data_IF_847909883562
#
_entry.id   IF_847909883562
#
_cell.length_a   1.000
_cell.length_b   1.000
_cell.length_c   1.000
_cell.angle_alpha   90.00
_cell.angle_beta   90.00
_cell.angle_gamma   90.00
#
_symmetry.space_group_name_H-M   'P 1'
#
loop_
_entity.id
_entity.type
_entity.pdbx_description
1 polymer ?
#
# COMPACT_ATOMS: atom_id res chain seq x y z
N UNK A 1 3.36 26.18 59.35
CA UNK A 1 2.65 27.23 58.91
C UNK A 1 3.28 28.58 58.22
N UNK A 2 3.05 27.88 56.66
CA UNK A 2 4.22 28.91 55.51
C UNK A 2 3.12 29.99 55.35
N UNK A 3 4.15 31.53 55.50
CA UNK A 3 4.00 32.72 55.30
C UNK A 3 3.25 33.22 54.05
N UNK A 4 2.04 33.69 53.59
CA UNK A 4 1.10 34.45 52.11
C UNK A 4 2.48 35.08 51.30
N UNK A 5 3.52 35.35 51.83
CA UNK A 5 4.41 35.58 50.96
C UNK A 5 4.97 34.81 50.49
N UNK A 6 5.72 33.56 51.25
CA UNK A 6 6.21 32.61 50.27
C UNK A 6 5.55 31.53 49.28
N UNK A 7 4.29 31.86 49.77
CA UNK A 7 3.70 31.29 48.30
C UNK A 7 3.45 31.69 47.02
N UNK A 8 3.37 32.79 47.26
CA UNK A 8 3.59 33.36 46.39
C UNK A 8 4.87 33.79 45.29
N UNK A 9 6.14 32.97 45.54
CA UNK A 9 7.45 33.19 45.42
C UNK A 9 7.48 31.48 44.73
N UNK A 10 6.88 30.69 44.93
CA UNK A 10 6.29 29.02 44.80
C UNK A 10 5.87 29.21 43.04
N UNK A 11 4.61 30.07 42.92
CA UNK A 11 3.94 29.93 41.74
C UNK A 11 4.32 30.31 40.92
N UNK A 12 5.84 31.46 40.68
CA UNK A 12 5.98 31.85 39.54
C UNK A 12 6.99 31.58 38.68
N UNK A 13 7.78 30.41 39.47
CA UNK A 13 8.50 29.59 38.95
C UNK A 13 8.68 28.43 38.06
N UNK A 14 6.83 28.16 37.94
CA UNK A 14 6.39 26.57 37.26
C UNK A 14 5.60 27.68 35.28
N UNK A 15 6.33 26.59 34.33
CA UNK A 15 5.88 27.13 33.24
C UNK A 15 4.05 26.84 33.06
N UNK A 16 3.41 27.13 33.83
CA UNK A 16 2.09 27.35 33.59
C UNK A 16 1.64 27.60 32.49
N UNK A 17 1.24 27.12 31.34
CA UNK A 17 0.79 27.02 30.08
C UNK A 17 -0.74 27.64 30.29
N UNK A 18 -1.68 29.14 30.61
CA UNK A 18 -2.76 29.21 31.14
C UNK A 18 -3.10 29.19 29.45
N UNK A 19 -3.88 28.50 28.85
CA UNK A 19 -5.38 28.27 27.81
C UNK A 19 -6.53 29.37 29.26
N UNK A 20 -6.92 30.75 28.39
CA UNK A 20 -8.43 30.97 28.32
C UNK A 20 -8.56 31.57 27.72
N UNK A 21 -9.09 31.80 26.34
CA UNK A 21 -10.46 32.46 25.83
C UNK A 21 -10.34 34.46 25.94
N UNK A 22 -10.35 34.53 24.56
CA UNK A 22 -11.03 36.01 24.09
C UNK A 22 -10.99 36.14 22.60
N UNK A 23 -12.69 36.34 22.46
CA UNK A 23 -12.52 36.66 21.04
C UNK A 23 -12.03 37.70 19.96
N UNK A 24 -12.12 37.40 18.83
CA UNK A 24 -12.39 38.60 17.53
C UNK A 24 -11.17 39.64 17.71
N UNK A 25 -10.37 39.42 16.40
CA UNK A 25 -10.30 40.57 16.13
C UNK A 25 -9.33 40.21 15.05
N UNK A 26 -9.51 40.46 13.31
CA UNK A 26 -8.91 40.18 12.51
C UNK A 26 -7.46 41.04 12.21
N UNK A 27 -6.55 40.38 12.39
CA UNK A 27 -5.07 40.74 11.99
C UNK A 27 -4.21 39.91 10.42
N UNK A 28 -4.09 40.86 9.48
CA UNK A 28 -3.21 39.64 8.82
C UNK A 28 -2.21 40.16 8.83
N UNK A 29 -1.26 38.43 9.32
CA UNK A 29 -0.08 38.41 9.16
C UNK A 29 0.72 37.23 8.29
N UNK A 30 1.19 38.22 7.20
CA UNK A 30 1.74 37.65 6.45
C UNK A 30 2.83 37.02 6.34
N UNK A 31 2.92 35.94 6.91
CA UNK A 31 4.46 35.00 6.85
C UNK A 31 4.91 34.82 5.73
N UNK A 32 5.60 35.60 5.06
CA UNK A 32 6.11 35.70 3.84
C UNK A 32 7.62 34.25 4.38
N UNK A 33 7.43 32.98 3.73
CA UNK A 33 8.67 32.13 3.82
C UNK A 33 9.63 32.37 2.54
N UNK A 34 10.34 32.46 3.07
CA UNK A 34 11.53 32.65 1.56
C UNK A 34 11.70 31.22 1.26
N UNK A 35 11.48 31.13 -0.04
CA UNK A 35 11.41 29.98 -0.98
C UNK A 35 12.59 29.93 -1.61
N UNK A 36 13.25 28.90 -0.77
CA UNK A 36 14.83 28.28 -0.85
C UNK A 36 14.00 27.32 -1.99
N UNK A 37 14.77 28.03 -3.36
CA UNK A 37 14.96 26.95 -4.30
C UNK A 37 15.89 26.65 -4.22
N UNK A 38 16.31 25.02 -3.71
CA UNK A 38 17.25 23.88 -4.15
C UNK A 38 17.10 24.12 -5.77
N UNK A 39 17.85 24.70 -6.58
CA UNK A 39 18.21 23.69 -7.87
C UNK A 39 19.15 22.77 -7.76
N UNK A 40 18.97 21.61 -7.97
CA UNK A 40 19.52 20.40 -8.13
C UNK A 40 20.46 20.57 -9.41
N UNK A 41 21.69 20.96 -9.52
CA UNK A 41 22.85 21.20 -10.32
C UNK A 41 23.15 19.58 -10.86
N UNK A 42 22.22 18.69 -11.80
CA UNK A 42 22.72 17.91 -12.06
C UNK A 42 24.21 17.80 -13.29
N UNK A 43 25.50 17.98 -12.58
CA UNK A 43 26.52 17.65 -13.59
C UNK A 43 26.62 16.29 -14.17
N UNK A 44 26.56 16.69 -15.56
CA UNK A 44 27.00 15.92 -16.54
C UNK A 44 27.98 15.16 -16.34
N UNK A 45 28.59 14.15 -16.77
CA UNK A 45 30.12 13.65 -17.26
C UNK A 45 29.82 14.14 -18.89
N UNK A 46 30.84 14.66 -19.08
CA UNK A 46 31.26 14.53 -20.91
C UNK A 46 31.74 12.77 -21.67
N UNK A 47 31.79 12.87 -22.97
CA UNK A 47 32.43 11.91 -24.01
C UNK A 47 34.03 11.90 -23.31
N UNK A 48 34.67 11.02 -23.24
CA UNK A 48 35.42 10.33 -23.99
C UNK A 48 35.48 8.89 -24.98
N UNK A 49 35.52 9.49 -25.92
CA UNK A 49 36.21 8.24 -27.24
C UNK A 49 37.43 7.99 -27.36
N UNK A 50 38.03 7.08 -27.76
CA UNK A 50 39.14 7.29 -28.51
C UNK A 50 38.87 5.79 -29.65
N UNK A 51 38.61 5.42 -30.60
CA UNK A 51 39.08 4.66 -31.87
C UNK A 51 40.41 4.41 -31.87
N UNK A 52 41.01 3.30 -32.39
CA UNK A 52 41.38 3.08 -33.89
C UNK A 52 41.05 1.68 -34.78
N UNK A 53 40.06 1.73 -36.10
CA UNK A 53 41.05 1.02 -37.62
C UNK A 53 40.76 -0.76 -37.49
N UNK A 54 40.43 -0.61 -38.28
CA UNK A 54 40.08 -1.78 -38.98
C UNK A 54 41.35 -2.29 -39.62
N UNK A 55 41.42 -3.58 -40.36
CA UNK A 55 40.70 -3.44 -41.20
C UNK A 55 40.61 -5.80 -41.27
N UNK A 56 39.71 -6.68 -42.19
CA UNK A 56 40.10 -7.07 -42.60
C UNK A 56 39.57 -8.84 -42.99
N UNK A 57 38.79 -9.24 -43.44
CA UNK A 57 38.45 -11.02 -43.99
C UNK A 57 37.21 -11.69 -43.11
N UNK A 58 36.44 -11.82 -43.89
CA UNK A 58 35.58 -13.44 -43.69
C UNK A 58 36.53 -14.35 -43.92
N UNK A 59 35.94 -16.01 -43.55
CA UNK A 59 34.97 -16.39 -44.20
C UNK A 59 34.05 -17.07 -44.01
N UNK A 60 33.23 -17.60 -44.81
CA UNK A 60 31.81 -18.48 -45.09
C UNK A 60 32.16 -20.02 -43.91
N UNK A 61 31.37 -20.38 -43.35
CA UNK A 61 31.10 -21.76 -43.18
C UNK A 61 29.52 -22.14 -43.77
N UNK A 62 29.61 -23.42 -44.66
CA UNK A 62 28.34 -23.48 -45.24
C UNK A 62 27.84 -25.10 -44.35
N UNK A 63 26.67 -24.83 -44.09
CA UNK A 63 25.45 -26.44 -43.57
C UNK A 63 26.35 -27.90 -43.82
N UNK A 64 26.05 -28.58 -43.26
CA UNK A 64 25.02 -29.58 -43.72
C UNK A 64 24.21 -30.13 -42.12
N UNK A 65 22.36 -29.85 -42.26
CA UNK A 65 22.05 -30.55 -42.66
C UNK A 65 21.67 -32.07 -41.98
N UNK A 66 20.76 -31.75 -40.67
CA UNK A 66 20.50 -33.14 -40.18
C UNK A 66 18.76 -32.51 -39.66
N UNK A 67 17.71 -33.50 -40.29
CA UNK A 67 16.62 -33.38 -39.84
C UNK A 67 15.88 -34.22 -38.41
N UNK A 68 15.27 -34.20 -37.84
CA UNK A 68 14.50 -34.58 -36.30
C UNK A 68 14.09 -35.92 -36.12
N UNK A 69 14.32 -35.91 -34.67
CA UNK A 69 13.28 -36.92 -34.31
C UNK A 69 12.56 -35.79 -32.64
N UNK A 70 11.23 -35.43 -32.81
CA UNK A 70 10.09 -35.99 -32.25
C UNK A 70 10.03 -36.40 -30.70
N UNK A 71 9.14 -35.73 -30.52
CA UNK A 71 8.41 -36.37 -29.31
C UNK A 71 9.36 -36.79 -27.88
N UNK A 72 8.90 -35.53 -26.39
CA UNK A 72 8.70 -36.25 -25.35
C UNK A 72 8.24 -34.97 -24.59
N UNK A 73 6.89 -34.98 -24.23
CA UNK A 73 6.06 -33.80 -23.19
C UNK A 73 7.27 -33.79 -21.89
N UNK A 74 6.94 -32.90 -21.33
CA UNK A 74 7.48 -32.32 -20.12
C UNK A 74 6.52 -32.38 -18.76
N UNK A 75 6.81 -33.22 -18.03
CA UNK A 75 5.68 -33.97 -16.76
C UNK A 75 5.04 -32.70 -16.10
N UNK A 76 3.85 -32.91 -15.81
CA UNK A 76 2.73 -32.14 -15.48
C UNK A 76 3.24 -32.02 -13.57
N UNK A 77 4.38 -30.90 -13.31
CA UNK A 77 4.46 -31.17 -11.64
C UNK A 77 3.66 -29.42 -11.23
N UNK A 78 2.44 -30.70 -10.66
CA UNK A 78 1.31 -29.86 -10.09
C UNK A 78 2.00 -29.08 -8.45
N UNK A 79 2.30 -27.97 -8.77
CA UNK A 79 2.50 -26.70 -8.03
C UNK A 79 1.39 -26.45 -7.34
N UNK A 80 0.59 -27.02 -5.76
CA UNK A 80 -0.15 -26.95 -5.11
C UNK A 80 -0.15 -25.72 -4.52
N UNK A 81 -0.69 -24.95 -5.58
CA UNK A 81 -1.14 -23.73 -4.96
C UNK A 81 -1.98 -22.95 -5.32
N UNK A 82 -3.21 -22.15 -4.73
CA UNK A 82 -4.51 -21.95 -5.21
C UNK A 82 -4.48 -21.50 -6.30
N UNK A 83 -5.69 -22.33 -7.12
CA UNK A 83 -6.19 -22.59 -8.12
C UNK A 83 -6.08 -20.99 -8.95
N UNK A 84 -5.08 -20.78 -9.70
CA UNK A 84 -4.74 -19.71 -10.37
C UNK A 84 -6.14 -19.15 -11.45
N UNK A 85 -6.31 -17.81 -10.90
CA UNK A 85 -7.33 -17.19 -11.54
C UNK A 85 -7.10 -17.51 -13.21
N UNK A 86 -7.79 -17.83 -13.96
CA UNK A 86 -7.66 -18.07 -15.36
C UNK A 86 -7.37 -16.96 -15.86
N UNK A 87 -6.26 -16.57 -17.36
CA UNK A 87 -6.86 -15.20 -17.90
C UNK A 87 -7.99 -15.20 -18.84
N UNK A 88 -8.70 -14.36 -19.33
CA UNK A 88 -10.14 -13.73 -19.86
C UNK A 88 -9.27 -13.61 -21.27
N UNK A 89 -8.11 -13.44 -21.39
CA UNK A 89 -7.32 -13.30 -22.77
C UNK A 89 -6.16 -14.44 -23.34
N UNK A 90 -6.15 -14.90 -23.78
CA UNK A 90 -5.86 -16.01 -24.61
C UNK A 90 -3.80 -15.81 -25.24
N UNK A 91 -3.05 -16.34 -24.99
CA UNK A 91 -1.77 -15.76 -25.41
C UNK A 91 -1.88 -15.76 -27.10
N UNK A 92 -1.00 -14.81 -27.30
CA UNK A 92 -0.89 -14.44 -28.23
C UNK A 92 -1.85 -13.18 -29.09
N UNK A 93 -2.93 -12.87 -28.46
CA UNK A 93 -3.92 -11.66 -28.50
C UNK A 93 -3.41 -10.43 -28.57
N UNK A 94 -3.96 -10.01 -29.72
CA UNK A 94 -3.35 -8.38 -30.29
C UNK A 94 -4.15 -7.30 -29.15
N UNK A 95 -3.54 -6.45 -27.95
CA UNK A 95 -3.99 -5.40 -27.22
C UNK A 95 -4.06 -4.56 -27.72
N UNK A 96 -5.19 -3.97 -28.68
CA UNK A 96 -5.67 -2.72 -29.32
C UNK A 96 -5.67 -1.53 -28.28
N UNK A 97 -4.95 -0.28 -29.03
CA UNK A 97 -5.03 0.73 -28.49
C UNK A 97 -4.00 1.01 -27.20
N UNK A 98 -2.74 0.29 -26.99
CA UNK A 98 -1.35 0.28 -26.77
C UNK A 98 -0.55 0.72 -26.77
N UNK A 99 -0.54 0.38 -28.20
CA UNK A 99 0.87 1.72 -28.90
C UNK A 99 0.26 2.38 -29.20
N UNK A 100 1.01 3.41 -28.53
CA UNK A 100 0.45 5.09 -29.15
C UNK A 100 1.91 5.78 -30.44
N UNK A 101 2.71 4.86 -30.58
CA UNK A 101 4.08 5.21 -30.91
C UNK A 101 4.07 4.78 -32.71
N UNK A 102 4.22 5.64 -33.79
CA UNK A 102 4.02 5.51 -35.16
C UNK A 102 5.38 4.66 -35.37
N UNK A 103 4.88 3.16 -36.16
CA UNK A 103 6.31 2.43 -36.70
C UNK A 103 6.56 1.11 -35.42
N UNK A 104 6.24 1.08 -34.57
CA UNK A 104 6.12 -0.07 -33.10
C UNK A 104 5.17 -1.19 -33.82
N UNK A 105 5.51 -2.33 -33.38
CA UNK A 105 5.32 -3.30 -33.53
C UNK A 105 3.87 -3.47 -32.47
N UNK A 106 2.70 -3.67 -33.16
CA UNK A 106 1.53 -3.88 -31.99
C UNK A 106 1.96 -5.11 -30.63
N UNK A 107 1.81 -4.28 -29.44
CA UNK A 107 1.90 -5.35 -28.35
C UNK A 107 0.74 -7.07 -28.37
N UNK A 108 1.69 -7.93 -27.94
CA UNK A 108 0.77 -9.09 -27.96
C UNK A 108 0.90 -9.50 -26.32
N UNK A 109 -0.42 -10.19 -26.09
CA UNK A 109 -0.38 -10.58 -25.12
C UNK A 109 0.28 -12.13 -24.86
N UNK A 110 1.10 -11.95 -23.72
CA UNK A 110 1.87 -13.34 -23.38
C UNK A 110 1.39 -14.67 -22.54
N UNK A 111 1.63 -15.53 -22.69
CA UNK A 111 1.18 -16.65 -21.68
C UNK A 111 0.79 -16.29 -20.13
N UNK A 112 0.29 -16.95 -19.58
CA UNK A 112 -0.12 -16.36 -17.79
C UNK A 112 1.01 -17.15 -16.72
N UNK A 113 2.14 -17.33 -17.31
CA UNK A 113 3.00 -17.38 -16.42
C UNK A 113 4.45 -17.07 -16.46
N UNK A 114 4.02 -15.82 -17.63
CA UNK A 114 5.32 -14.97 -18.17
C UNK A 114 4.86 -13.61 -17.14
N UNK A 115 3.61 -13.58 -16.78
CA UNK A 115 3.11 -12.65 -16.27
C UNK A 115 3.75 -12.82 -14.53
N UNK A 116 3.83 -12.03 -13.81
CA UNK A 116 4.28 -12.13 -12.73
C UNK A 116 3.26 -12.11 -11.82
N UNK A 117 3.62 -13.10 -10.21
CA UNK A 117 1.92 -13.60 -10.02
C UNK A 117 1.52 -12.04 -8.95
N UNK A 118 1.64 -11.42 -9.25
CA UNK A 118 1.29 -10.48 -8.32
C UNK A 118 0.22 -9.43 -9.14
N UNK A 119 0.11 -9.16 -10.61
CA UNK A 119 -1.01 -9.06 -11.11
C UNK A 119 -2.20 -9.95 -11.23
N UNK A 120 -2.33 -11.34 -10.78
CA UNK A 120 -3.73 -11.69 -10.37
C UNK A 120 -3.83 -11.52 -8.98
N UNK A 121 -3.18 -10.89 -7.94
CA UNK A 121 -3.50 -10.71 -6.97
C UNK A 121 -4.62 -9.01 -6.76
N UNK A 122 -4.48 -8.61 -7.77
CA UNK A 122 -5.06 -6.79 -8.18
C UNK A 122 -6.52 -6.93 -7.90
N UNK A 123 -7.41 -7.96 -8.54
CA UNK A 123 -8.59 -7.96 -8.51
C UNK A 123 -9.12 -8.40 -6.59
N UNK A 124 -8.25 -9.17 -5.93
CA UNK A 124 -8.47 -9.93 -4.65
C UNK A 124 -8.50 -8.33 -3.75
N UNK A 125 -7.59 -7.40 -3.70
CA UNK A 125 -7.84 -6.28 -2.86
C UNK A 125 -9.42 -5.36 -3.10
N UNK A 126 -10.16 -5.58 -4.18
CA UNK A 126 -11.18 -5.01 -4.57
C UNK A 126 -12.48 -5.53 -4.57
N UNK A 127 -12.14 -7.22 -4.36
CA UNK A 127 -13.14 -8.02 -4.53
C UNK A 127 -12.92 -7.84 -2.87
N UNK A 128 -12.13 -8.00 -1.97
CA UNK A 128 -12.09 -8.10 -0.55
C UNK A 128 -12.54 -6.59 0.15
N UNK A 129 -13.02 -5.47 -0.46
CA UNK A 129 -13.84 -4.07 -0.62
C UNK A 129 -14.81 -4.55 -0.22
N UNK A 130 -15.00 -5.30 -1.41
CA UNK A 130 -16.87 -5.35 -1.03
C UNK A 130 -17.42 -6.45 -0.38
N UNK A 131 -16.42 -7.36 -0.32
CA UNK A 131 -17.12 -8.34 0.33
C UNK A 131 -16.57 -8.51 2.24
N UNK A 132 -16.29 -7.35 3.10
CA UNK A 132 -15.94 -7.37 4.07
C UNK A 132 -17.08 -6.40 4.37
N UNK A 133 -18.19 -5.24 3.69
CA UNK A 133 -19.31 -5.32 4.01
C UNK A 133 -20.18 -6.42 4.24
N UNK A 134 -20.00 -7.67 4.51
CA UNK A 134 -20.70 -9.09 4.37
C UNK A 134 -22.12 -8.64 5.63
N UNK A 135 -23.04 -7.61 5.23
CA UNK A 135 -24.28 -7.56 5.82
C UNK A 135 -24.73 -8.70 4.83
N UNK A 136 -25.53 -9.79 5.09
CA UNK A 136 -26.45 -10.39 4.87
C UNK A 136 -27.57 -9.28 4.51
N UNK A 137 -28.15 -9.56 3.10
CA UNK A 137 -29.30 -8.11 2.97
C UNK A 137 -30.38 -8.64 3.55
N UNK A 138 -30.18 -7.33 4.52
CA UNK A 138 -31.67 -7.29 5.30
C UNK A 138 -32.88 -6.61 4.74
N UNK A 139 -32.52 -6.63 3.51
CA UNK A 139 -33.50 -5.74 2.65
C UNK A 139 -34.42 -6.94 1.58
N UNK A 140 -34.21 -8.29 1.36
CA UNK A 140 -34.15 -9.62 1.01
C UNK A 140 -35.16 -10.28 2.24
N UNK A 141 -34.97 -9.82 3.60
CA UNK A 141 -35.44 -11.13 4.51
C UNK A 141 -36.48 -10.45 4.76
N UNK A 142 -37.38 -11.35 5.10
CA UNK A 142 -39.04 -11.16 5.99
C UNK A 142 -38.56 -10.57 7.14
N UNK A 143 -39.53 -9.28 8.00
CA UNK A 143 -39.58 -9.10 9.27
C UNK A 143 -39.35 -10.18 10.38
N UNK A 144 -39.88 -11.26 10.22
CA UNK A 144 -39.52 -11.86 11.47
C UNK A 144 -38.20 -12.65 11.83
N UNK A 145 -37.55 -13.03 10.18
CA UNK A 145 -35.86 -13.26 10.08
C UNK A 145 -35.25 -12.30 10.50
N UNK A 146 -35.41 -10.77 9.97
CA UNK A 146 -35.19 -9.80 10.45
C UNK A 146 -34.23 -9.71 11.72
N UNK A 147 -35.67 -9.52 12.84
CA UNK A 147 -35.95 -10.12 14.31
C UNK A 147 -34.60 -10.74 14.88
N UNK A 148 -34.53 -12.01 14.10
CA UNK A 148 -34.12 -13.08 14.57
C UNK A 148 -32.63 -13.27 14.15
N UNK A 149 -32.11 -12.33 12.71
CA UNK A 149 -30.97 -12.10 12.76
C UNK A 149 -30.20 -11.00 13.88
N UNK A 150 -30.73 -9.63 13.88
CA UNK A 150 -30.88 -8.75 14.72
C UNK A 150 -30.24 -9.37 15.77
N UNK A 151 -31.30 -10.10 16.91
CA UNK A 151 -31.48 -10.53 18.14
C UNK A 151 -30.07 -11.64 17.79
N UNK A 152 -29.38 -12.46 16.96
CA UNK A 152 -28.73 -13.16 16.77
C UNK A 152 -26.94 -12.17 16.98
N UNK A 153 -27.08 -11.14 16.09
CA UNK A 153 -26.17 -10.27 16.21
C UNK A 153 -25.98 -9.74 17.44
N UNK A 154 -26.95 -9.41 17.43
CA UNK A 154 -26.48 -8.52 19.30
C UNK A 154 -26.26 -9.65 20.69
N UNK A 155 -26.30 -10.70 20.19
CA UNK A 155 -26.03 -11.73 21.13
C UNK A 155 -24.26 -11.86 21.11
N UNK A 156 -23.96 -12.39 19.80
CA UNK A 156 -22.48 -12.18 19.06
C UNK A 156 -22.17 -10.83 19.03
N UNK A 157 -22.74 -9.53 19.62
CA UNK A 157 -22.04 -8.82 19.52
C UNK A 157 -21.55 -8.44 21.28
N UNK A 158 -23.40 -8.78 22.01
CA UNK A 158 -22.70 -9.08 23.32
C UNK A 158 -21.43 -9.63 23.91
N UNK A 159 -21.21 -10.24 23.37
CA UNK A 159 -19.94 -11.25 23.66
C UNK A 159 -18.91 -10.84 23.26
N UNK A 160 -19.01 -10.58 22.07
CA UNK A 160 -17.38 -10.17 21.06
C UNK A 160 -16.72 -8.54 22.24
N UNK A 161 -15.43 -8.36 22.27
CA UNK A 161 -15.41 -7.00 22.93
C UNK A 161 -15.15 -6.06 21.94
N UNK A 162 -15.43 -4.73 21.50
CA UNK A 162 -15.79 -3.56 21.06
C UNK A 162 -14.30 -3.64 19.67
N UNK A 163 -14.32 -3.71 18.87
CA UNK A 163 -13.53 -3.64 17.73
C UNK A 163 -12.61 -2.55 17.85
N UNK A 164 -11.56 -2.03 18.36
CA UNK A 164 -10.61 -1.06 18.34
C UNK A 164 -9.84 -0.58 16.89
N UNK A 165 -9.99 0.11 16.21
CA UNK A 165 -9.38 -0.12 15.06
C UNK A 165 -7.97 0.34 15.44
N UNK A 166 -6.84 -0.02 14.60
CA UNK A 166 -5.71 -0.55 14.35
C UNK A 166 -4.48 0.60 14.88
N UNK A 167 -5.30 1.81 14.45
CA UNK A 167 -4.35 3.19 14.56
C UNK A 167 -5.23 4.14 15.98
N UNK A 168 -5.88 3.32 16.47
CA UNK A 168 -6.17 3.54 17.77
C UNK A 168 -5.55 3.10 18.94
N UNK A 169 -5.11 1.59 18.79
CA UNK A 169 -4.64 0.78 19.79
C UNK A 169 -2.89 1.38 19.98
N UNK A 170 -2.87 1.45 21.23
CA UNK A 170 -1.66 1.77 21.81
C UNK A 170 -0.50 0.55 21.93
N UNK A 171 -0.86 -0.60 21.57
CA UNK A 171 0.03 -1.49 21.46
C UNK A 171 1.67 -1.62 20.73
N UNK A 172 2.76 -1.71 21.32
CA UNK A 172 3.55 -1.60 20.88
C UNK A 172 3.81 -2.34 19.27
N UNK A 173 4.08 -2.36 18.07
CA UNK A 173 4.19 -2.25 16.80
C UNK A 173 5.22 -3.51 16.83
N UNK A 174 6.63 -3.57 17.81
CA UNK A 174 7.30 -4.42 17.91
C UNK A 174 8.32 -4.45 19.27
N UNK A 175 7.42 -5.46 20.10
CA UNK A 175 7.73 -5.27 21.18
C UNK A 175 9.14 -5.71 21.78
N UNK A 176 9.50 -4.77 22.87
CA UNK A 176 11.07 -5.30 22.92
C UNK A 176 11.65 -6.78 23.26
N UNK A 177 11.07 -7.59 23.64
CA UNK A 177 11.32 -9.00 23.78
C UNK A 177 11.40 -9.80 22.50
N UNK A 178 10.51 -9.18 21.57
CA UNK A 178 10.27 -9.76 20.27
C UNK A 178 11.57 -9.18 19.41
N UNK A 179 12.50 -8.94 19.81
CA UNK A 179 13.78 -7.82 18.81
C UNK A 179 14.79 -9.40 19.30
N UNK A 180 14.88 -10.58 18.22
CA UNK A 180 16.15 -11.37 18.13
C UNK A 180 17.70 -10.64 18.26
N UNK A 181 18.50 -11.44 18.08
CA UNK A 181 19.58 -11.06 18.46
C UNK A 181 20.13 -9.89 16.59
N UNK A 182 20.85 -9.49 16.63
CA UNK A 182 21.43 -8.73 15.27
C UNK A 182 21.80 -9.77 14.33
N UNK A 183 21.52 -9.72 13.09
CA UNK A 183 21.92 -10.57 11.94
C UNK A 183 20.98 -12.25 11.84
N UNK A 184 20.42 -12.46 12.71
CA UNK A 184 19.48 -13.90 12.77
C UNK A 184 18.04 -13.77 11.57
N UNK A 185 17.96 -14.75 11.03
CA UNK A 185 16.88 -15.00 9.90
C UNK A 185 15.85 -13.93 10.80
N UNK A 186 15.21 -14.54 11.82
CA UNK A 186 14.06 -14.40 12.83
C UNK A 186 13.99 -13.28 12.86
N UNK A 187 15.13 -12.01 13.22
CA UNK A 187 15.52 -10.11 13.24
C UNK A 187 14.80 -10.07 11.35
N UNK A 188 15.18 -10.46 10.37
CA UNK A 188 15.09 -10.08 9.16
C UNK A 188 13.28 -10.12 8.65
N UNK A 189 12.71 -11.37 9.15
CA UNK A 189 11.31 -11.77 8.99
C UNK A 189 10.24 -10.90 10.38
N UNK A 190 10.84 -10.84 11.59
CA UNK A 190 10.17 -9.50 12.41
C UNK A 190 10.30 -8.22 12.02
N UNK A 191 11.50 -7.52 10.99
CA UNK A 191 11.44 -6.68 10.92
C UNK A 191 10.57 -6.37 9.41
N UNK A 192 10.44 -6.93 8.63
CA UNK A 192 9.90 -7.10 7.37
C UNK A 192 7.89 -7.25 8.04
N UNK A 193 7.83 -7.68 8.81
CA UNK A 193 6.88 -8.01 9.94
C UNK A 193 6.18 -6.38 10.32
N UNK A 194 7.28 -5.73 10.80
CA UNK A 194 6.61 -4.58 12.02
C UNK A 194 6.55 -3.50 10.66
N UNK A 195 7.36 -3.69 9.59
CA UNK A 195 7.32 -2.60 8.27
C UNK A 195 6.20 -2.70 7.80
N UNK A 196 5.28 -4.11 7.74
CA UNK A 196 3.96 -4.40 7.20
C UNK A 196 2.73 -4.01 8.36
N UNK A 197 3.44 -3.42 9.54
CA UNK A 197 2.00 -3.56 10.17
C UNK A 197 2.74 -1.83 10.46
N UNK A 198 3.36 -1.34 10.58
CA UNK A 198 3.41 0.03 9.92
C UNK A 198 2.60 0.73 8.98
N UNK A 199 2.58 -0.03 8.01
CA UNK A 199 1.90 0.33 6.71
C UNK A 199 0.49 -0.06 6.71
N UNK A 200 0.01 -0.94 7.82
CA UNK A 200 -1.02 -0.95 7.91
C UNK A 200 -1.98 0.06 9.17
N UNK A 201 -1.33 0.18 10.18
CA UNK A 201 -1.85 1.66 10.63
C UNK A 201 -1.60 2.99 9.75
N UNK A 202 -1.19 2.81 9.48
CA UNK A 202 -0.67 4.25 8.41
C UNK A 202 -1.99 4.21 7.23
N UNK A 203 -2.29 3.34 6.87
CA UNK A 203 -3.36 3.12 5.60
C UNK A 203 -5.43 3.43 6.77
N UNK A 204 -5.29 2.73 7.73
CA UNK A 204 -6.12 2.55 8.47
C UNK A 204 -6.37 4.29 8.70
N UNK A 205 -5.32 4.72 9.60
CA UNK A 205 -5.46 6.27 9.54
C UNK A 205 -5.31 6.87 8.95
N UNK A 206 -5.07 6.64 7.70
CA UNK A 206 -5.77 7.56 6.10
C UNK A 206 -7.08 7.00 5.50
N UNK A 207 -7.55 6.28 6.15
CA UNK A 207 -9.34 5.63 5.66
C UNK A 207 -9.81 6.76 7.04
N UNK A 208 -9.46 6.76 8.11
CA UNK A 208 -9.95 7.27 8.74
C UNK A 208 -10.37 8.83 8.56
N UNK A 209 -9.13 8.94 8.32
CA UNK A 209 -8.97 10.69 7.90
C UNK A 209 -9.98 10.75 6.56
N UNK A 210 -9.83 10.17 5.44
CA UNK A 210 -10.65 10.64 4.45
C UNK A 210 -12.01 10.16 4.53
N UNK A 211 -12.84 9.26 5.96
CA UNK A 211 -14.15 9.34 5.94
C UNK A 211 -14.25 10.61 6.81
N UNK A 212 -13.59 10.98 7.83
CA UNK A 212 -13.97 12.56 8.25
C UNK A 212 -13.80 13.47 7.49
N UNK A 213 -13.26 14.17 6.25
CA UNK A 213 -13.12 14.90 5.45
C UNK A 213 -14.32 14.70 4.71
N UNK A 214 -14.71 13.48 4.23
CA UNK A 214 -16.11 12.79 3.39
C UNK A 214 -17.20 13.45 4.73
N UNK A 215 -17.69 13.33 5.60
CA UNK A 215 -18.59 13.89 6.39
C UNK A 215 -18.88 15.22 7.05
N UNK A 216 -17.55 15.91 6.99
CA UNK A 216 -16.97 17.39 7.21
C UNK A 216 -17.66 18.52 6.12
N UNK A 217 -17.08 17.82 5.43
CA UNK A 217 -17.88 18.09 4.04
C UNK A 217 -19.18 18.16 3.64
N UNK A 218 -20.06 16.65 4.02
CA UNK A 218 -21.12 16.95 3.98
C UNK A 218 -22.22 17.73 4.73
N UNK A 219 -21.82 17.73 6.04
CA UNK A 219 -22.47 18.52 6.85
C UNK A 219 -22.24 19.73 6.76
N UNK A 220 -21.32 20.22 6.17
CA UNK A 220 -20.60 21.73 5.17
C UNK A 220 -21.69 22.19 4.33
N UNK A 221 -21.96 21.25 3.57
CA UNK A 221 -22.64 21.20 2.58
C UNK A 221 -24.21 21.02 2.42
N UNK A 222 -24.80 20.87 3.57
CA UNK A 222 -25.88 20.62 4.40
C UNK A 222 -26.01 22.30 4.67
#
# INVERSE_FOLDING_TARGET
MLCSRCRMSLLCRLPFRQQSWASLQTSRWAVSFPYRQDVQQYSTPASDVPEPSQPSSAPSITLPGVAPPSSSAPPTAKRNGPPRVMSGTPAGTKLKGLNYIKNKPDVFAMEDHEYPDWLWGLLDEAKAKTNADGKADLAAMNKKQRIRHERKMAALAASQPRKIPLHEQAIDITPADAVPQEQSPEFLEAAASSISARTQITRSAREARRKSIKEANFLRGM
#
